data_IF_583904854315
#
_entry.id   IF_583904854315
#
_cell.length_a   1.000
_cell.length_b   1.000
_cell.length_c   1.000
_cell.angle_alpha   90.00
_cell.angle_beta   90.00
_cell.angle_gamma   90.00
#
_symmetry.space_group_name_H-M   'P 1'
#
loop_
_entity.id
_entity.type
_entity.pdbx_description
1 polymer ?
#
# COMPACT_ATOMS: atom_id res chain seq x y z
N UNK A 1 9.69 -5.06 37.16
CA UNK A 1 10.64 -3.59 36.41
C UNK A 1 10.36 -4.67 35.12
N UNK A 2 10.24 -4.08 33.89
CA UNK A 2 10.62 -4.90 32.67
C UNK A 2 11.66 -3.34 32.23
N UNK A 3 12.35 -3.98 31.99
CA UNK A 3 13.74 -3.02 30.96
C UNK A 3 13.44 -2.79 29.27
N UNK A 4 13.68 -1.86 29.35
CA UNK A 4 13.09 -1.06 27.90
C UNK A 4 13.67 -1.81 26.25
N UNK A 5 14.90 -2.65 26.60
CA UNK A 5 15.33 -3.44 25.63
C UNK A 5 14.74 -4.28 25.28
N UNK A 6 13.75 -4.96 26.06
CA UNK A 6 13.22 -6.14 26.02
C UNK A 6 11.58 -6.01 25.15
N UNK A 7 11.57 -4.33 24.52
CA UNK A 7 10.15 -3.97 23.67
C UNK A 7 10.93 -3.30 22.39
N UNK A 8 12.17 -3.10 22.72
CA UNK A 8 12.96 -2.68 21.04
C UNK A 8 13.15 -4.07 20.50
N UNK A 9 13.34 -5.24 21.14
CA UNK A 9 13.72 -6.41 20.43
C UNK A 9 11.93 -6.83 19.77
N UNK A 10 11.57 -6.66 20.50
CA UNK A 10 9.74 -7.20 19.89
C UNK A 10 9.32 -6.45 18.71
N UNK A 11 9.63 -5.46 18.49
CA UNK A 11 9.37 -4.52 17.74
C UNK A 11 10.16 -4.61 16.01
N UNK A 12 11.44 -5.21 16.67
CA UNK A 12 12.36 -5.25 15.27
C UNK A 12 11.61 -6.75 14.94
N UNK A 13 11.24 -7.91 15.15
CA UNK A 13 11.06 -9.21 14.82
C UNK A 13 9.25 -9.04 14.44
N UNK A 14 8.49 -7.86 14.16
CA UNK A 14 7.70 -7.63 13.58
C UNK A 14 7.96 -6.87 12.02
N UNK A 15 9.10 -6.94 12.06
CA UNK A 15 9.43 -6.32 10.41
C UNK A 15 10.43 -7.05 9.42
N UNK A 16 10.49 -8.35 10.39
CA UNK A 16 10.60 -9.57 9.64
C UNK A 16 10.51 -11.01 8.97
N UNK A 17 9.19 -10.46 8.27
CA UNK A 17 8.49 -12.01 7.75
C UNK A 17 7.79 -11.73 6.29
N UNK A 18 8.48 -10.44 5.71
CA UNK A 18 7.94 -10.84 4.16
C UNK A 18 9.00 -10.95 3.15
N UNK A 19 10.37 -11.47 3.94
CA UNK A 19 11.22 -11.87 2.56
C UNK A 19 11.79 -13.08 2.00
N UNK A 20 10.53 -13.70 1.66
CA UNK A 20 10.54 -14.92 1.55
C UNK A 20 9.84 -15.48 0.98
N UNK A 21 9.09 -14.65 -0.53
CA UNK A 21 8.57 -15.10 -1.54
C UNK A 21 9.73 -15.00 -2.98
N UNK A 22 10.36 -15.69 -3.29
CA UNK A 22 11.37 -15.77 -4.28
C UNK A 22 9.96 -14.83 -5.60
N UNK A 23 10.82 -14.06 -6.16
CA UNK A 23 11.16 -13.54 -7.65
C UNK A 23 9.97 -13.53 -8.22
N UNK A 24 8.52 -13.23 -7.73
CA UNK A 24 7.62 -12.86 -8.05
C UNK A 24 6.76 -11.15 -7.65
N UNK A 25 7.94 -10.31 -7.42
CA UNK A 25 7.25 -9.24 -7.45
C UNK A 25 6.48 -9.21 -7.98
N UNK A 26 5.33 -8.55 -7.27
CA UNK A 26 4.05 -8.19 -8.08
C UNK A 26 3.92 -6.80 -8.46
N UNK A 27 4.67 -7.13 -10.29
CA UNK A 27 4.28 -6.17 -11.21
C UNK A 27 3.55 -4.93 -11.23
N UNK A 28 2.98 -3.71 -11.76
CA UNK A 28 2.34 -3.14 -12.00
C UNK A 28 1.26 -3.90 -13.14
N UNK A 29 2.17 -4.50 -14.47
CA UNK A 29 1.45 -5.40 -15.23
C UNK A 29 0.52 -6.59 -14.63
N UNK A 30 1.11 -7.19 -13.72
CA UNK A 30 0.73 -8.36 -12.86
C UNK A 30 -0.82 -7.86 -12.14
N UNK A 31 -0.76 -6.45 -11.70
CA UNK A 31 -1.99 -6.39 -11.12
C UNK A 31 -3.39 -6.08 -11.59
N UNK A 32 -4.18 -6.50 -10.94
CA UNK A 32 -5.76 -6.63 -11.74
C UNK A 32 -5.79 -5.39 -12.10
N UNK A 33 -7.07 -4.94 -12.64
CA UNK A 33 -7.32 -3.20 -13.83
C UNK A 33 -8.07 -2.87 -12.28
N UNK A 34 -8.62 -3.46 -11.06
CA UNK A 34 -9.27 -2.52 -10.14
C UNK A 34 -8.11 -2.37 -9.43
N UNK A 35 -7.13 -2.84 -8.98
CA UNK A 35 -5.94 -2.61 -8.80
C UNK A 35 -5.26 -1.20 -9.03
N UNK A 36 -5.09 -1.47 -10.08
CA UNK A 36 -4.03 -0.55 -11.21
C UNK A 36 -5.23 0.83 -11.20
N UNK A 37 -6.67 0.72 -10.80
CA UNK A 37 -7.88 1.42 -11.47
C UNK A 37 -8.02 2.53 -10.24
N UNK A 38 -7.45 1.39 -8.90
CA UNK A 38 -7.44 2.25 -7.46
C UNK A 38 -6.70 3.14 -6.99
N UNK A 39 -5.17 2.39 -7.73
CA UNK A 39 -3.37 3.11 -7.48
C UNK A 39 -3.27 4.22 -8.51
N UNK A 40 -4.46 4.36 -9.76
CA UNK A 40 -3.86 5.59 -10.77
C UNK A 40 -4.55 6.44 -9.80
N UNK A 41 -5.07 6.31 -9.09
CA UNK A 41 -5.65 7.99 -7.95
C UNK A 41 -4.79 8.38 -6.92
N UNK A 42 -3.83 8.03 -7.01
CA UNK A 42 -3.01 8.35 -6.30
C UNK A 42 -2.07 9.49 -6.60
N UNK A 43 -1.83 9.50 -7.83
CA UNK A 43 -1.62 10.22 -8.94
C UNK A 43 -2.96 10.97 -9.88
N UNK A 44 -3.50 11.49 -9.31
CA UNK A 44 -4.81 11.95 -9.58
C UNK A 44 -4.71 12.57 -11.67
N UNK A 45 -5.33 11.45 -12.24
CA UNK A 45 -4.69 11.24 -13.58
C UNK A 45 -4.95 12.52 -14.48
N UNK A 46 -6.32 13.26 -14.08
CA UNK A 46 -6.31 14.55 -14.28
C UNK A 46 -6.00 16.25 -13.96
N UNK A 47 -5.27 15.85 -13.29
CA UNK A 47 -4.84 16.91 -12.49
C UNK A 47 -3.72 16.88 -12.31
N UNK A 48 -2.74 15.98 -12.41
CA UNK A 48 -1.44 15.66 -11.98
C UNK A 48 -0.69 15.64 -10.76
N UNK A 49 -1.83 15.78 -9.71
CA UNK A 49 -1.77 16.01 -8.23
C UNK A 49 -1.72 14.99 -7.50
N UNK A 50 -0.99 14.77 -6.36
CA UNK A 50 -0.87 13.68 -5.64
C UNK A 50 -1.90 13.57 -4.81
N UNK A 51 -2.01 12.62 -3.90
CA UNK A 51 -3.48 12.33 -3.52
C UNK A 51 -3.22 11.36 -2.40
N UNK A 52 -4.07 11.73 -1.40
CA UNK A 52 -3.73 10.60 -0.11
C UNK A 52 -5.35 9.67 -0.48
N UNK A 53 -4.69 8.05 -0.61
CA UNK A 53 -5.89 7.39 -0.75
C UNK A 53 -5.67 6.71 0.30
N UNK A 54 -7.22 6.76 1.00
CA UNK A 54 -7.37 5.61 2.54
C UNK A 54 -8.57 4.45 1.76
N UNK A 55 -7.65 3.25 1.46
CA UNK A 55 -8.51 2.31 1.08
C UNK A 55 -8.72 1.28 2.37
N UNK A 56 -10.29 1.32 2.47
CA UNK A 56 -10.85 0.19 3.40
C UNK A 56 -10.83 -1.33 3.06
N UNK A 57 -10.59 -2.41 3.56
CA UNK A 57 -10.91 -3.34 3.41
C UNK A 57 -12.16 -3.51 3.57
N UNK A 58 -13.02 -4.28 2.73
CA UNK A 58 -14.39 -4.58 2.90
C UNK A 58 -15.37 -3.67 2.19
N UNK A 59 -14.43 -2.49 2.25
CA UNK A 59 -15.55 -1.60 1.80
C UNK A 59 -15.66 -1.32 0.54
N UNK A 60 -16.36 -0.80 -0.41
CA UNK A 60 -16.11 -0.12 -1.96
C UNK A 60 -15.30 1.10 -1.76
N UNK A 61 -14.33 0.79 -2.67
CA UNK A 61 -13.79 2.61 -2.86
C UNK A 61 -14.23 2.99 -3.39
N UNK A 62 -14.80 4.71 -3.07
CA UNK A 62 -16.24 5.46 -3.49
C UNK A 62 -15.08 6.89 -3.86
N UNK A 63 -15.24 7.08 -5.39
CA UNK A 63 -14.89 8.24 -5.55
C UNK A 63 -15.47 8.64 -7.22
N UNK A 64 -15.63 10.10 -7.30
CA UNK A 64 -16.18 10.41 -8.39
C UNK A 64 -17.70 9.63 -8.73
N UNK A 65 -18.38 8.73 -7.90
CA UNK A 65 -19.77 8.37 -8.49
C UNK A 65 -19.11 6.71 -8.79
N UNK A 66 -18.03 6.51 -8.92
CA UNK A 66 -17.55 5.31 -9.24
C UNK A 66 -17.43 4.25 -7.95
N UNK A 67 -18.05 2.91 -7.85
CA UNK A 67 -17.84 2.34 -6.57
C UNK A 67 -17.15 1.39 -6.91
N UNK A 68 -15.64 1.09 -6.83
CA UNK A 68 -14.48 0.15 -7.05
C UNK A 68 -14.75 -1.19 -5.66
N UNK A 69 -15.41 -2.66 -6.11
CA UNK A 69 -15.71 -3.13 -4.53
C UNK A 69 -14.55 -3.75 -3.96
N UNK A 70 -13.70 -3.35 -2.96
CA UNK A 70 -12.22 -3.57 -2.45
C UNK A 70 -12.52 -5.08 -1.69
N UNK A 71 -12.20 -6.09 -2.66
CA UNK A 71 -12.61 -7.75 -1.85
C UNK A 71 -10.77 -7.93 -0.95
N UNK A 72 -11.57 -9.21 0.12
CA UNK A 72 -9.85 -8.86 0.80
C UNK A 72 -8.64 -9.42 -0.20
N UNK A 73 -9.13 -9.92 -0.83
CA UNK A 73 -8.40 -10.73 -2.33
C UNK A 73 -7.62 -9.18 -2.84
N UNK A 74 -8.37 -8.25 -3.44
CA UNK A 74 -7.87 -7.16 -3.76
C UNK A 74 -6.89 -5.95 -3.34
N UNK A 75 -7.50 -6.19 -1.89
CA UNK A 75 -6.65 -5.12 -0.53
C UNK A 75 -5.30 -5.86 -0.70
N UNK A 76 -5.21 -7.44 -0.44
CA UNK A 76 -3.70 -8.38 -0.41
C UNK A 76 -3.31 -7.57 -1.78
N UNK A 77 -3.74 -7.57 -2.73
CA UNK A 77 -2.71 -7.09 -4.37
C UNK A 77 -2.46 -5.88 -3.97
N UNK A 78 -2.99 -5.27 -3.72
CA UNK A 78 -2.93 -3.89 -3.59
C UNK A 78 -1.67 -3.68 -2.51
N UNK A 79 -2.04 -4.00 -1.42
CA UNK A 79 -0.89 -3.64 -0.38
C UNK A 79 0.44 -4.76 -0.78
N UNK A 80 0.22 -5.49 -1.25
CA UNK A 80 1.89 -6.56 -1.68
C UNK A 80 2.21 -5.46 -2.55
N UNK A 81 1.68 -5.09 -3.94
CA UNK A 81 2.23 -4.09 -4.63
C UNK A 81 3.19 -2.63 -3.97
N UNK A 82 2.33 -2.05 -2.95
CA UNK A 82 2.77 -0.59 -2.69
C UNK A 82 3.88 -1.19 -1.79
N UNK A 83 3.70 -2.42 -1.35
CA UNK A 83 5.04 -2.50 -0.10
C UNK A 83 6.52 -3.21 -1.17
N UNK A 84 6.40 -3.44 -2.23
CA UNK A 84 7.54 -3.99 -3.05
C UNK A 84 7.56 -2.73 -4.06
N UNK A 85 6.46 -1.74 -3.80
CA UNK A 85 7.07 -0.56 -4.60
C UNK A 85 7.74 0.52 -3.80
N UNK A 86 8.48 1.16 -4.29
CA UNK A 86 9.50 2.36 -4.42
C UNK A 86 9.00 3.53 -4.73
N UNK A 87 7.57 3.73 -5.24
CA UNK A 87 6.75 4.94 -5.49
C UNK A 87 6.30 4.85 -4.82
N UNK A 88 5.61 4.07 -3.83
CA UNK A 88 4.21 4.36 -2.56
C UNK A 88 5.14 4.59 -1.56
N UNK A 89 4.37 5.93 -0.15
CA UNK A 89 4.60 5.78 1.31
C UNK A 89 3.19 5.12 1.50
N UNK A 90 3.39 3.67 2.09
CA UNK A 90 1.79 3.78 2.74
C UNK A 90 2.07 3.77 4.59
N UNK A 91 0.36 3.48 5.27
CA UNK A 91 0.53 3.22 6.76
C UNK A 91 -0.66 2.77 6.68
N UNK A 92 -0.44 1.21 7.69
CA UNK A 92 -2.01 0.52 7.82
C UNK A 92 -2.26 0.73 9.55
N UNK A 93 -3.50 0.60 9.18
CA UNK A 93 -4.79 0.89 10.47
C UNK A 93 -5.80 -0.21 10.37
N UNK A 94 -5.33 -1.23 11.03
CA UNK A 94 -6.40 -2.21 11.31
C UNK A 94 -6.84 -3.16 9.48
N UNK A 95 -7.37 -2.77 8.77
CA UNK A 95 -8.67 -2.89 8.13
C UNK A 95 -8.10 -2.05 7.14
N UNK A 96 -7.54 -0.51 7.32
CA UNK A 96 -6.90 0.52 6.47
C UNK A 96 -5.91 0.54 6.07
N UNK A 97 -5.36 0.88 4.55
CA UNK A 97 -4.40 1.18 4.25
C UNK A 97 -4.34 2.62 3.79
N UNK A 98 -3.33 3.43 4.35
CA UNK A 98 -3.26 4.66 3.96
C UNK A 98 -2.12 4.63 2.59
N UNK A 99 -2.23 5.43 1.53
CA UNK A 99 -1.40 5.19 0.16
C UNK A 99 -0.96 6.73 -0.12
N UNK A 100 -0.07 7.34 -0.75
CA UNK A 100 0.38 8.21 -0.99
C UNK A 100 1.59 7.99 -1.92
N UNK A 101 2.27 8.16 -3.46
CA UNK A 101 3.15 8.63 -4.00
C UNK A 101 4.41 9.78 -3.28
N UNK A 102 5.38 9.02 -3.09
CA UNK A 102 6.51 9.79 -3.12
C UNK A 102 7.15 11.02 -3.80
N UNK A 103 7.80 11.66 -3.22
CA UNK A 103 8.71 12.94 -4.01
C UNK A 103 9.81 12.19 -4.92
N UNK A 104 9.60 12.64 -6.33
CA UNK A 104 10.88 12.48 -6.99
C UNK A 104 12.30 12.17 -6.03
N UNK A 105 12.94 13.52 -5.41
CA UNK A 105 13.58 13.74 -4.54
C UNK A 105 13.67 12.60 -3.46
N UNK A 106 12.38 11.81 -3.13
CA UNK A 106 13.00 10.45 -2.05
C UNK A 106 12.97 9.40 -2.54
N UNK A 107 12.91 9.21 -4.29
CA UNK A 107 13.05 7.97 -4.67
C UNK A 107 14.56 8.06 -5.15
N UNK A 108 15.23 8.43 -5.01
CA UNK A 108 16.50 8.77 -5.64
C UNK A 108 17.63 8.53 -4.31
N UNK A 109 17.54 7.54 -3.29
CA UNK A 109 17.98 6.87 -2.43
C UNK A 109 18.32 5.09 -3.10
#
# INVERSE_FOLDING_TARGET
MRTIAEIESKQKDQYVVLNNKEENGITWAALPKEAKSILEWTEHVYTGQRQILVIERREPFTRFGLNIPVTDYLFEEILAYIAASNYYSYDINGDAVKVVLKKKTEMAC
#
